data_IF_886944581696
#
_entry.id   IF_886944581696
#
_cell.length_a   1.000
_cell.length_b   1.000
_cell.length_c   1.000
_cell.angle_alpha   90.00
_cell.angle_beta   90.00
_cell.angle_gamma   90.00
#
_symmetry.space_group_name_H-M   'P 1'
#
loop_
_entity.id
_entity.type
_entity.pdbx_description
1 polymer ?
#
# COMPACT_ATOMS: atom_id res chain seq x y z
N UNK A 1 8.54 -3.36 20.94
CA UNK A 1 9.13 -1.74 19.54
C UNK A 1 8.20 -0.81 19.08
N UNK A 2 8.69 -0.29 18.66
CA UNK A 2 8.00 1.23 17.63
C UNK A 2 7.91 0.87 16.45
N UNK A 3 6.85 0.99 15.70
CA UNK A 3 6.80 0.30 14.43
C UNK A 3 5.87 1.60 14.18
N UNK A 4 6.79 1.78 12.83
CA UNK A 4 6.05 3.07 11.78
C UNK A 4 4.99 2.43 10.24
N UNK A 5 4.31 2.64 9.98
CA UNK A 5 3.39 2.05 9.39
C UNK A 5 3.23 3.30 8.20
N UNK A 6 3.88 3.50 7.27
CA UNK A 6 3.74 4.61 6.22
C UNK A 6 2.64 4.36 5.06
N UNK A 7 1.45 4.48 5.04
CA UNK A 7 0.52 4.48 3.95
C UNK A 7 0.44 5.88 3.10
N UNK A 8 -0.33 5.99 1.76
CA UNK A 8 -0.74 7.30 1.47
C UNK A 8 -2.52 6.83 1.32
N UNK A 9 -3.55 8.13 1.23
CA UNK A 9 -4.52 8.28 0.93
C UNK A 9 -4.67 8.56 -0.48
N UNK A 10 -4.60 7.69 -1.21
CA UNK A 10 -4.97 7.75 -2.72
C UNK A 10 -5.75 6.01 -2.63
N UNK A 11 -6.23 6.02 -1.98
CA UNK A 11 -7.47 4.48 -1.97
C UNK A 11 -7.92 4.30 -0.73
N UNK A 12 -8.43 3.13 -0.16
CA UNK A 12 -8.98 2.60 0.49
C UNK A 12 -8.28 1.49 1.37
N UNK A 13 -7.92 0.33 0.13
CA UNK A 13 -6.68 -0.44 0.84
C UNK A 13 -5.17 -0.50 0.97
N UNK A 14 -4.65 0.65 0.69
CA UNK A 14 -3.47 0.83 1.58
C UNK A 14 -3.41 1.12 3.10
N UNK A 15 -4.60 2.22 3.07
CA UNK A 15 -5.08 2.84 4.78
C UNK A 15 -5.48 1.29 5.95
N UNK A 16 -6.40 0.83 4.75
CA UNK A 16 -7.18 -0.95 5.60
C UNK A 16 -6.14 -1.85 5.86
N UNK A 17 -5.00 -1.72 4.67
CA UNK A 17 -4.05 -3.09 5.40
C UNK A 17 -2.92 -2.30 6.13
N UNK A 18 -2.67 -1.28 6.69
CA UNK A 18 -1.73 -0.50 7.38
C UNK A 18 -2.59 -0.79 8.66
N UNK A 19 -3.37 -0.48 8.96
CA UNK A 19 -4.93 -0.03 9.95
C UNK A 19 -4.77 -1.61 10.52
N UNK A 20 -5.14 -3.16 9.70
CA UNK A 20 -5.13 -3.97 10.59
C UNK A 20 -3.79 -4.38 10.88
N UNK A 21 -2.52 -3.96 10.37
CA UNK A 21 -1.51 -4.20 10.37
C UNK A 21 -1.22 -3.73 11.76
N UNK A 22 -1.48 -2.19 12.14
CA UNK A 22 -1.13 -1.56 13.18
C UNK A 22 -2.24 -2.52 14.38
N UNK A 23 -3.51 -2.93 14.18
CA UNK A 23 -4.19 -3.52 15.26
C UNK A 23 -3.66 -4.92 15.31
N UNK A 24 -3.01 -5.41 14.57
CA UNK A 24 -2.02 -7.04 15.30
C UNK A 24 -1.12 -6.76 15.70
N UNK A 25 -0.06 -5.46 15.91
CA UNK A 25 1.04 -5.27 15.84
C UNK A 25 0.73 -4.74 17.59
N UNK A 26 -0.32 -4.00 17.63
CA UNK A 26 -0.53 -3.60 19.19
C UNK A 26 -1.03 -4.95 20.15
N UNK A 27 -1.82 -5.77 19.33
CA UNK A 27 -2.31 -7.06 20.29
C UNK A 27 -0.92 -7.68 20.88
N UNK A 28 -0.28 -7.96 20.08
CA UNK A 28 1.16 -8.60 20.42
C UNK A 28 2.00 -7.74 21.51
N UNK A 29 1.62 -6.03 21.90
CA UNK A 29 2.11 -5.92 22.63
C UNK A 29 3.33 -4.63 22.00
N UNK A 30 3.05 -4.32 20.46
CA UNK A 30 4.35 -3.05 19.79
C UNK A 30 3.08 -2.35 20.13
N UNK A 31 4.07 -0.69 20.06
CA UNK A 31 4.06 0.47 19.66
C UNK A 31 3.70 0.69 18.47
N UNK A 32 2.30 0.95 17.46
CA UNK A 32 2.50 0.91 16.12
C UNK A 32 1.51 2.49 15.86
N UNK A 33 2.29 3.10 14.48
CA UNK A 33 1.81 4.33 14.12
C UNK A 33 1.57 4.08 12.73
N UNK A 34 0.24 4.44 12.07
CA UNK A 34 -0.20 4.72 10.83
C UNK A 34 -0.13 5.95 10.52
N UNK A 35 0.95 6.65 9.29
CA UNK A 35 1.49 7.96 9.06
C UNK A 35 1.01 7.86 7.49
N UNK A 36 -0.20 8.86 7.43
CA UNK A 36 0.06 8.92 6.22
C UNK A 36 1.31 9.92 4.99
N UNK A 37 2.18 8.88 4.42
CA UNK A 37 3.36 9.63 4.04
C UNK A 37 3.23 10.95 3.47
N UNK A 38 1.61 11.47 2.29
CA UNK A 38 1.58 12.75 1.66
C UNK A 38 1.63 14.24 2.40
N UNK A 39 1.30 13.58 3.50
CA UNK A 39 1.28 15.04 4.63
C UNK A 39 2.36 15.31 5.04
N UNK A 40 3.64 14.55 5.10
CA UNK A 40 4.85 15.10 4.85
C UNK A 40 4.98 16.49 4.26
N UNK A 41 4.95 16.25 3.18
CA UNK A 41 5.09 17.92 2.22
C UNK A 41 3.98 18.92 2.87
N UNK A 42 3.04 18.37 3.63
CA UNK A 42 1.90 19.60 4.71
C UNK A 42 0.52 19.34 3.45
N UNK A 43 -0.36 19.29 4.45
CA UNK A 43 -1.97 18.29 4.11
C UNK A 43 -2.21 18.49 2.70
N UNK A 44 -1.86 20.36 2.38
CA UNK A 44 -2.21 20.68 1.00
C UNK A 44 -1.69 19.81 -0.32
N UNK A 45 -0.85 19.49 -0.01
CA UNK A 45 0.01 18.82 -1.36
C UNK A 45 -0.62 17.61 -1.29
N UNK A 46 -0.98 16.80 -0.04
CA UNK A 46 -1.50 15.53 0.38
C UNK A 46 -2.78 15.50 -0.55
N UNK A 47 -4.02 16.25 0.08
CA UNK A 47 -5.02 16.32 -0.83
C UNK A 47 -4.91 16.72 -2.26
N UNK A 48 -3.87 17.55 -2.53
CA UNK A 48 -4.03 17.20 -3.88
C UNK A 48 -3.59 16.62 -4.73
N UNK A 49 -2.60 15.79 -3.99
CA UNK A 49 -2.88 14.27 -4.76
C UNK A 49 -3.48 13.22 -5.13
N UNK A 50 -4.03 13.09 -3.20
CA UNK A 50 -5.16 12.42 -3.60
C UNK A 50 -6.06 12.57 -4.32
N UNK A 51 -6.79 13.71 -4.65
CA UNK A 51 -7.70 14.47 -5.63
C UNK A 51 -7.35 14.32 -6.86
N UNK A 52 -6.21 14.37 -7.42
CA UNK A 52 -5.45 13.96 -8.75
C UNK A 52 -5.80 12.65 -8.87
N UNK A 53 -4.87 11.59 -8.00
CA UNK A 53 -5.30 10.21 -8.39
C UNK A 53 -6.69 9.76 -8.89
N UNK A 54 -7.72 10.22 -7.78
CA UNK A 54 -9.27 10.17 -7.85
C UNK A 54 -9.52 10.58 -8.79
N UNK A 55 -9.36 11.40 -9.06
CA UNK A 55 -10.30 12.36 -10.32
C UNK A 55 -9.56 11.31 -11.54
N UNK A 56 -8.59 11.46 -11.85
CA UNK A 56 -7.57 10.62 -13.13
C UNK A 56 -8.73 9.10 -13.04
N UNK A 57 -8.57 8.27 -11.34
CA UNK A 57 -9.33 6.91 -11.93
C UNK A 57 -10.78 7.14 -12.60
N UNK A 58 -11.74 7.71 -11.76
CA UNK A 58 -12.38 8.24 -12.03
C UNK A 58 -13.44 8.23 -13.39
N UNK A 59 -12.42 9.38 -13.41
CA UNK A 59 -13.06 10.14 -14.85
C UNK A 59 -12.38 10.11 -16.39
N UNK A 60 -11.24 9.47 -16.19
CA UNK A 60 -10.08 8.93 -17.57
C UNK A 60 -9.53 7.95 -17.22
N UNK A 61 -10.63 6.73 -16.79
CA UNK A 61 -9.85 5.11 -16.61
C UNK A 61 -8.99 4.72 -17.93
N UNK A 62 -9.19 4.90 -19.15
CA UNK A 62 -8.10 4.47 -20.07
C UNK A 62 -6.97 5.76 -20.09
N UNK A 63 -7.22 6.90 -19.70
CA UNK A 63 -5.60 7.51 -19.67
C UNK A 63 -4.78 6.86 -18.05
N UNK A 64 -5.80 6.59 -17.05
CA UNK A 64 -4.89 5.74 -16.43
C UNK A 64 -4.37 4.26 -16.91
N UNK A 65 -5.08 3.44 -17.69
CA UNK A 65 -4.77 2.35 -18.08
C UNK A 65 -3.34 2.60 -19.15
N UNK A 66 -3.30 3.71 -19.96
CA UNK A 66 -2.43 4.32 -20.60
C UNK A 66 -1.28 4.37 -19.81
N UNK A 67 -1.24 4.92 -18.56
CA UNK A 67 -0.26 5.57 -17.69
C UNK A 67 0.30 4.30 -17.22
N UNK A 68 -0.31 3.70 -16.91
CA UNK A 68 0.10 2.37 -16.38
C UNK A 68 0.94 1.42 -17.11
N UNK A 69 0.19 1.11 -18.38
CA UNK A 69 1.14 0.50 -18.99
C UNK A 69 2.56 1.73 -19.58
N UNK A 70 2.58 2.44 -19.77
CA UNK A 70 3.76 3.14 -19.99
C UNK A 70 4.61 3.35 -18.84
N UNK A 71 3.89 2.77 -18.00
CA UNK A 71 5.04 2.83 -16.11
C UNK A 71 5.65 1.51 -16.47
N UNK A 72 4.64 0.72 -16.81
CA UNK A 72 4.81 -0.89 -16.86
C UNK A 72 6.49 -0.92 -17.90
N UNK A 73 6.47 -0.30 -18.72
CA UNK A 73 7.45 -0.53 -20.01
C UNK A 73 8.72 0.47 -19.68
N UNK A 74 8.63 1.51 -19.26
CA UNK A 74 9.83 2.27 -17.81
C UNK A 74 10.46 1.24 -17.20
N UNK A 75 9.17 1.04 -16.31
CA UNK A 75 10.33 -0.01 -15.10
C UNK A 75 11.06 -1.17 -15.85
N UNK A 76 10.39 -1.85 -16.81
CA UNK A 76 11.07 -2.77 -17.25
C UNK A 76 12.65 -2.73 -17.79
N UNK A 77 12.84 -1.12 -17.54
CA UNK A 77 14.09 -0.72 -18.58
C UNK A 77 14.91 0.42 -17.16
N UNK A 78 14.44 0.85 -16.42
CA UNK A 78 15.44 1.60 -15.49
C UNK A 78 14.71 1.44 -14.01
N UNK A 79 16.07 1.24 -13.41
CA UNK A 79 16.13 1.42 -11.43
C UNK A 79 16.17 2.67 -11.06
N UNK A 80 15.19 3.49 -11.66
CA UNK A 80 15.32 5.44 -11.44
C UNK A 80 14.09 6.06 -12.43
N UNK A 81 13.27 5.39 -11.78
CA UNK A 81 11.77 6.27 -13.11
C UNK A 81 11.12 7.61 -12.81
N UNK A 82 10.74 8.08 -13.16
CA UNK A 82 10.20 9.58 -13.28
C UNK A 82 10.08 9.57 -11.62
N UNK A 83 8.94 8.64 -11.29
CA UNK A 83 8.19 8.64 -10.08
C UNK A 83 8.93 8.10 -9.22
N UNK A 84 10.39 7.12 -9.46
CA UNK A 84 11.19 7.56 -8.50
C UNK A 84 11.89 8.79 -7.98
N UNK A 85 12.12 9.64 -8.90
CA UNK A 85 13.05 10.65 -8.79
C UNK A 85 12.11 11.71 -8.22
N UNK A 86 10.32 11.79 -8.42
CA UNK A 86 9.58 12.87 -7.60
C UNK A 86 9.67 12.37 -6.39
N UNK A 87 9.47 10.87 -5.83
CA UNK A 87 9.67 10.41 -4.27
C UNK A 87 11.14 10.39 -3.65
N UNK A 88 12.21 10.76 -4.52
CA UNK A 88 13.19 11.28 -3.79
C UNK A 88 12.96 12.50 -3.14
N UNK A 89 12.46 13.12 -3.92
CA UNK A 89 12.11 14.63 -3.17
C UNK A 89 11.64 14.71 -1.79
N UNK A 90 11.09 13.31 -1.80
CA UNK A 90 10.71 13.69 -0.14
C UNK A 90 11.38 13.06 0.97
N UNK A 91 12.78 12.45 0.55
CA UNK A 91 13.68 12.72 1.69
C UNK A 91 14.21 14.07 2.92
N UNK A 92 14.16 15.04 1.81
CA UNK A 92 13.66 16.12 2.73
C UNK A 92 12.95 16.37 4.05
N UNK A 93 12.02 15.69 3.72
CA UNK A 93 11.16 15.41 4.88
C UNK A 93 10.83 14.53 5.85
N UNK A 94 10.94 13.11 5.03
CA UNK A 94 10.95 11.97 5.67
C UNK A 94 12.28 11.61 6.66
N UNK A 95 13.60 11.87 6.29
CA UNK A 95 14.92 12.46 7.36
C UNK A 95 14.62 13.30 8.16
N UNK A 96 14.14 14.21 8.33
CA UNK A 96 14.12 14.83 9.84
C UNK A 96 13.03 13.99 10.89
N UNK A 97 12.11 13.59 10.17
CA UNK A 97 10.65 13.20 10.91
C UNK A 97 11.29 11.93 11.10
N UNK A 98 12.05 11.03 10.43
CA UNK A 98 12.47 9.57 11.49
C UNK A 98 13.57 10.35 12.45
N UNK A 99 14.34 11.07 12.10
CA UNK A 99 15.86 11.46 13.07
C UNK A 99 14.82 12.30 14.52
N UNK A 100 13.64 12.78 14.64
CA UNK A 100 12.80 13.54 15.85
C UNK A 100 12.24 11.93 16.71
N UNK A 101 12.09 11.47 15.35
CA UNK A 101 10.94 10.09 15.70
C UNK A 101 11.35 8.99 15.68
N UNK A 102 12.59 7.75 16.59
CA UNK A 102 13.63 7.39 15.94
C UNK A 102 12.19 5.76 16.06
N UNK A 103 12.00 4.68 15.04
CA UNK A 103 11.41 3.64 15.07
C UNK A 103 12.79 2.36 14.75
N UNK A 104 11.99 1.07 15.31
CA UNK A 104 12.87 0.08 15.80
C UNK A 104 12.32 -0.82 14.24
N UNK A 105 11.21 -0.85 13.32
CA UNK A 105 10.92 -1.06 12.16
C UNK A 105 9.69 0.04 11.27
N UNK A 106 9.76 -0.02 10.05
CA UNK A 106 9.13 0.65 8.98
C UNK A 106 8.77 -0.13 8.12
N UNK A 107 7.71 -0.19 8.15
CA UNK A 107 6.63 -0.88 6.75
C UNK A 107 5.73 0.05 6.12
N UNK A 108 5.79 -0.31 5.15
CA UNK A 108 4.46 0.72 3.81
C UNK A 108 4.04 -0.33 3.13
N UNK A 109 2.92 -0.20 3.10
CA UNK A 109 1.56 -0.18 2.13
C UNK A 109 1.22 0.55 0.82
N UNK A 110 2.25 1.08 0.79
CA UNK A 110 2.01 2.11 -0.80
C UNK A 110 3.58 2.43 -1.71
N UNK A 111 3.83 2.45 -2.82
CA UNK A 111 4.81 2.32 -3.19
C UNK A 111 5.99 3.53 -3.27
N UNK A 112 5.17 4.91 -2.92
CA UNK A 112 6.27 6.26 -2.66
C UNK A 112 6.55 6.10 -1.76
N UNK A 113 6.60 6.29 -0.01
CA UNK A 113 7.33 5.84 0.62
C UNK A 113 8.57 4.86 0.60
N UNK A 114 8.60 3.43 0.03
CA UNK A 114 9.02 2.32 -0.24
C UNK A 114 10.38 2.91 -1.37
N UNK A 115 10.17 4.32 -2.11
CA UNK A 115 10.68 4.77 -3.56
C UNK A 115 11.50 5.36 -2.40
N UNK A 116 10.58 6.38 -1.67
CA UNK A 116 11.80 7.30 -0.97
C UNK A 116 12.69 6.61 0.08
N UNK A 117 12.14 5.66 1.11
CA UNK A 117 13.35 5.15 2.02
C UNK A 117 14.35 4.75 1.23
N UNK A 118 14.06 3.50 -0.07
CA UNK A 118 15.57 3.33 -1.08
C UNK A 118 16.14 4.07 -1.63
N UNK A 119 15.79 5.64 -1.88
CA UNK A 119 16.50 6.99 -1.92
C UNK A 119 17.32 7.20 -1.11
N UNK A 120 16.83 7.06 0.32
CA UNK A 120 17.31 7.47 1.19
C UNK A 120 18.60 6.46 1.58
N UNK A 121 18.48 4.92 1.50
CA UNK A 121 19.04 3.68 1.86
C UNK A 121 20.26 3.53 0.96
N UNK A 122 20.05 4.10 -0.06
CA UNK A 122 21.42 4.60 -1.03
C UNK A 122 22.33 5.71 -1.06
N UNK A 123 21.78 6.53 -0.35
CA UNK A 123 22.69 7.55 0.23
C UNK A 123 24.03 7.28 1.27
N UNK A 124 25.59 7.63 1.04
CA UNK A 124 26.61 7.36 1.97
C UNK A 124 26.03 7.47 3.29
N UNK A 125 26.48 6.43 4.19
CA UNK A 125 26.24 6.51 5.58
C UNK A 125 24.44 6.66 6.07
N UNK A 126 23.90 6.70 5.22
CA UNK A 126 22.54 6.15 5.40
C UNK A 126 22.08 4.83 6.77
N UNK A 127 21.71 5.35 8.03
CA UNK A 127 21.16 4.23 9.00
C UNK A 127 19.66 4.74 9.19
N UNK A 128 18.98 3.33 8.64
CA UNK A 128 18.00 2.99 8.49
C UNK A 128 17.56 1.84 9.27
N UNK A 129 16.07 1.64 9.92
CA UNK A 129 16.05 0.51 10.37
C UNK A 129 15.53 -0.78 9.38
N UNK A 130 15.27 -1.71 9.82
CA UNK A 130 14.72 -2.49 8.73
C UNK A 130 13.29 -2.25 7.82
N UNK A 131 12.96 -1.97 6.39
CA UNK A 131 12.09 -1.58 5.86
C UNK A 131 11.51 -3.03 5.23
N UNK A 132 9.81 -3.11 5.47
CA UNK A 132 9.09 -3.86 5.19
C UNK A 132 7.98 -3.25 4.23
N UNK A 133 8.34 -3.97 2.50
CA UNK A 133 7.18 -3.65 2.20
C UNK A 133 5.85 -4.79 1.77
N UNK A 134 4.59 -4.04 1.82
CA UNK A 134 3.30 -4.79 1.65
C UNK A 134 2.51 -4.26 0.67
N UNK A 135 2.71 -5.63 -0.50
CA UNK A 135 2.13 -5.07 -1.80
C UNK A 135 0.32 -5.39 -1.72
N UNK A 136 -0.34 -4.66 -1.98
CA UNK A 136 -1.50 -4.90 -1.64
C UNK A 136 -2.63 -4.94 -2.84
N UNK A 137 -1.81 -5.27 -4.11
CA UNK A 137 -2.14 -5.40 -5.30
C UNK A 137 -1.90 -6.92 -5.54
N UNK A 138 -3.40 -7.71 -6.30
CA UNK A 138 -2.99 -8.86 -7.06
C UNK A 138 -2.08 -8.85 -8.69
N UNK A 139 -1.45 -8.06 -8.31
CA UNK A 139 -0.34 -7.88 -9.36
C UNK A 139 0.68 -6.83 -9.47
N UNK A 140 1.86 -7.08 -9.55
CA UNK A 140 3.05 -6.00 -9.47
C UNK A 140 3.15 -5.19 -9.81
N UNK A 141 2.62 -4.06 -9.21
CA UNK A 141 2.50 -2.47 -9.92
C UNK A 141 3.66 -2.08 -10.26
N UNK A 142 4.04 -1.20 -11.02
CA UNK A 142 4.96 -0.83 -11.74
C UNK A 142 5.90 0.26 -10.67
N UNK A 143 7.25 -0.38 -10.47
CA UNK A 143 8.30 0.47 -9.76
C UNK A 143 8.47 -0.29 -8.91
N UNK A 144 7.70 -1.11 -8.29
CA UNK A 144 8.27 -1.92 -6.82
C UNK A 144 9.48 -2.75 -7.13
N UNK A 145 10.12 -2.64 -8.22
CA UNK A 145 11.04 -3.42 -8.42
C UNK A 145 12.50 -2.33 -8.16
N UNK A 146 12.39 -1.47 -8.72
CA UNK A 146 12.88 0.02 -8.27
C UNK A 146 13.20 -0.19 -6.65
N UNK A 147 12.72 -0.49 -5.25
CA UNK A 147 12.73 -0.59 -4.38
C UNK A 147 13.64 -1.63 -3.55
N UNK A 148 14.11 -1.07 -2.46
CA UNK A 148 15.36 -1.93 -1.75
C UNK A 148 14.80 -2.07 -0.60
N UNK A 149 13.51 -2.94 -0.03
CA UNK A 149 12.91 -3.39 0.98
C UNK A 149 14.04 -4.41 1.53
N UNK A 150 14.07 -4.52 3.01
CA UNK A 150 14.37 -6.04 3.49
C UNK A 150 13.71 -7.30 3.50
N UNK A 151 12.49 -6.97 3.35
CA UNK A 151 11.47 -8.12 3.21
C UNK A 151 10.00 -7.79 2.31
N UNK A 152 9.90 -8.38 2.09
CA UNK A 152 8.93 -7.96 0.84
C UNK A 152 7.00 -9.22 1.34
N UNK A 153 6.31 -8.27 1.85
CA UNK A 153 4.88 -9.60 1.61
C UNK A 153 4.46 -9.22 0.31
N UNK A 154 4.06 -10.08 -0.22
CA UNK A 154 3.02 -10.57 -1.14
C UNK A 154 1.60 -10.91 -1.04
N UNK A 155 0.73 -10.61 -2.07
CA UNK A 155 -0.47 -11.11 -1.58
C UNK A 155 -0.74 -12.77 -2.18
N UNK A 156 0.17 -13.12 -2.58
CA UNK A 156 -0.39 -14.75 -3.07
C UNK A 156 1.12 -15.21 -3.52
N UNK A 157 1.32 -16.49 -3.28
CA UNK A 157 2.06 -17.37 -4.27
C UNK A 157 2.27 -17.09 -5.99
N UNK A 158 1.09 -17.25 -6.27
CA UNK A 158 0.82 -16.79 -7.39
C UNK A 158 1.82 -15.70 -8.15
N UNK A 159 1.76 -14.82 -7.42
CA UNK A 159 2.35 -13.82 -7.91
C UNK A 159 4.18 -13.60 -7.68
N UNK A 160 4.64 -14.81 -7.10
CA UNK A 160 6.23 -15.13 -6.42
C UNK A 160 6.97 -15.38 -8.19
N UNK A 161 6.36 -15.80 -8.97
CA UNK A 161 7.34 -15.91 -10.85
C UNK A 161 7.17 -14.28 -11.05
N UNK A 162 6.13 -13.26 -11.13
CA UNK A 162 6.13 -12.40 -11.98
C UNK A 162 6.74 -11.54 -11.15
N UNK A 163 6.83 -11.21 -9.64
CA UNK A 163 8.14 -10.36 -8.52
C UNK A 163 9.52 -10.48 -9.00
N UNK A 164 9.93 -12.08 -9.28
CA UNK A 164 10.98 -12.62 -9.44
C UNK A 164 11.51 -12.45 -11.00
N UNK A 165 10.54 -12.44 -11.81
CA UNK A 165 11.01 -12.04 -13.30
C UNK A 165 10.95 -10.74 -13.59
N UNK A 166 10.53 -9.87 -12.88
CA UNK A 166 10.63 -7.92 -12.82
C UNK A 166 11.56 -7.38 -11.93
N UNK A 167 12.65 -8.55 -11.23
CA UNK A 167 13.59 -8.38 -10.44
C UNK A 167 13.98 -8.11 -8.75
N UNK A 168 12.24 -8.43 -8.40
CA UNK A 168 12.25 -8.77 -7.10
C UNK A 168 13.31 -9.67 -6.25
N UNK A 169 14.47 -10.05 -5.36
CA UNK A 169 15.36 -10.93 -4.76
C UNK A 169 13.79 -12.03 -4.33
N UNK A 170 14.08 -13.25 -5.13
CA UNK A 170 13.00 -14.38 -3.96
C UNK A 170 13.37 -14.62 -2.97
N UNK A 171 14.27 -14.69 -2.55
CA UNK A 171 14.72 -14.78 -0.78
C UNK A 171 13.83 -13.87 0.12
N UNK A 172 13.46 -12.84 -0.55
CA UNK A 172 13.03 -11.70 0.44
C UNK A 172 11.68 -11.40 0.34
N UNK A 173 10.72 -12.62 -0.38
CA UNK A 173 9.54 -12.61 -0.92
C UNK A 173 8.59 -13.51 -0.09
N UNK A 174 7.71 -12.98 0.93
CA UNK A 174 6.78 -13.72 1.41
C UNK A 174 5.65 -13.43 0.78
N UNK A 175 4.50 -14.63 0.59
CA UNK A 175 3.58 -14.83 0.06
C UNK A 175 2.38 -14.93 1.32
N UNK A 176 1.81 -14.12 2.61
CA UNK A 176 1.71 -13.96 3.70
C UNK A 176 0.06 -13.55 3.34
N UNK A 177 -0.35 -12.99 2.12
CA UNK A 177 -1.27 -12.48 1.94
C UNK A 177 -1.80 -10.92 2.40
N UNK A 178 -2.64 -10.13 1.71
CA UNK A 178 -2.95 -8.77 1.63
C UNK A 178 -3.42 -8.43 3.70
N UNK A 179 -3.02 -7.95 4.44
CA UNK A 179 -3.27 -7.54 5.63
C UNK A 179 -4.85 -7.53 5.94
N UNK A 180 -5.50 -7.70 6.64
CA UNK A 180 -6.78 -7.29 6.81
C UNK A 180 -7.04 -7.54 8.28
N UNK A 181 -8.32 -6.97 8.82
CA UNK A 181 -8.91 -6.60 10.08
C UNK A 181 -9.21 -7.83 10.76
N UNK A 182 -8.96 -8.58 11.71
CA UNK A 182 -9.69 -9.96 12.18
C UNK A 182 -11.07 -9.62 12.48
N UNK A 183 -11.54 -8.60 12.60
CA UNK A 183 -13.25 -8.14 12.69
C UNK A 183 -13.87 -8.48 11.48
N UNK A 184 -13.33 -9.17 10.62
CA UNK A 184 -13.83 -9.65 9.07
C UNK A 184 -14.26 -11.33 9.16
N UNK A 185 -13.38 -11.63 10.12
CA UNK A 185 -14.07 -13.10 10.28
C UNK A 185 -14.49 -13.01 11.70
N UNK A 186 -15.68 -12.13 12.10
CA UNK A 186 -16.14 -12.27 12.88
C UNK A 186 -17.61 -13.41 12.72
N UNK A 187 -17.64 -14.93 13.49
CA UNK A 187 -18.60 -15.93 13.43
C UNK A 187 -19.52 -15.76 13.53
N UNK A 188 -20.26 -14.92 12.47
CA UNK A 188 -21.63 -14.63 12.13
C UNK A 188 -22.24 -15.80 11.32
N UNK A 189 -23.47 -16.56 11.70
CA UNK A 189 -24.12 -17.12 10.89
C UNK A 189 -24.86 -16.41 9.92
N UNK A 190 -25.14 -17.41 8.88
CA UNK A 190 -26.04 -16.34 7.08
C UNK A 190 -27.26 -15.99 7.84
N UNK A 191 -27.74 -16.25 9.21
CA UNK A 191 -28.83 -16.03 9.56
C UNK A 191 -28.61 -14.97 10.29
N UNK A 192 -28.20 -15.13 11.46
CA UNK A 192 -27.58 -13.78 12.26
C UNK A 192 -27.16 -12.62 11.40
N UNK A 193 -26.22 -13.11 10.38
CA UNK A 193 -26.09 -11.72 9.36
C UNK A 193 -27.26 -11.06 8.85
N UNK A 194 -28.03 -11.90 8.40
CA UNK A 194 -29.13 -11.27 7.63
C UNK A 194 -29.91 -10.37 8.54
N UNK A 195 -30.14 -11.15 9.88
CA UNK A 195 -30.86 -10.32 10.99
C UNK A 195 -30.19 -8.99 11.25
N UNK A 196 -28.79 -9.25 11.11
CA UNK A 196 -27.80 -7.67 11.96
C UNK A 196 -28.28 -6.64 10.59
N UNK A 197 -28.49 -7.20 9.24
CA UNK A 197 -28.40 -5.91 8.24
C UNK A 197 -29.76 -5.83 7.91
N UNK A 198 -30.69 -6.48 9.04
CA UNK A 198 -32.48 -6.44 8.46
C UNK A 198 -33.20 -7.03 7.30
N UNK A 199 -32.40 -8.37 6.69
CA UNK A 199 -32.79 -8.77 5.23
C UNK A 199 -33.66 -10.23 5.73
N UNK A 200 -34.47 -10.19 4.72
CA UNK A 200 -35.07 -11.63 4.54
C UNK A 200 -34.27 -12.68 4.81
N UNK A 201 -34.45 -13.72 6.45
CA UNK A 201 -33.92 -15.04 6.29
C UNK A 201 -33.89 -15.84 4.95
N UNK A 202 -34.87 -16.14 4.46
CA UNK A 202 -35.51 -16.50 3.32
C UNK A 202 -35.42 -16.35 2.13
N UNK A 203 -34.80 -15.45 1.60
CA UNK A 203 -34.42 -14.88 0.14
C UNK A 203 -32.70 -14.93 0.39
N UNK A 204 -32.37 -15.04 -1.12
CA UNK A 204 -31.15 -15.26 -1.54
C UNK A 204 -30.64 -13.61 -1.32
N UNK A 205 -29.29 -13.14 -1.72
CA UNK A 205 -28.69 -12.20 -0.91
C UNK A 205 -27.22 -11.86 -2.35
N UNK A 206 -27.44 -11.40 -2.93
CA UNK A 206 -26.65 -10.83 -4.09
C UNK A 206 -25.62 -9.38 -3.63
N UNK A 207 -24.58 -9.15 -3.12
CA UNK A 207 -23.75 -8.23 -2.75
C UNK A 207 -22.67 -8.13 -3.87
N UNK A 208 -23.23 -6.88 -4.18
CA UNK A 208 -22.45 -6.15 -4.92
C UNK A 208 -21.30 -4.94 -4.23
N UNK A 209 -20.04 -5.35 -4.52
CA UNK A 209 -18.84 -4.39 -3.85
C UNK A 209 -18.19 -3.74 -4.93
N UNK A 210 -18.31 -2.60 -5.22
CA UNK A 210 -16.89 -1.80 -5.46
C UNK A 210 -16.17 -1.15 -4.71
N UNK A 211 -14.70 -0.97 -5.14
CA UNK A 211 -13.71 -0.45 -4.35
C UNK A 211 -14.28 1.39 -4.13
N UNK A 212 -13.97 1.54 -2.65
CA UNK A 212 -13.84 3.08 -1.86
C UNK A 212 -14.18 4.27 -2.82
N UNK A 213 -13.87 4.18 -4.01
CA UNK A 213 -13.85 5.42 -4.87
C UNK A 213 -14.84 5.25 -5.84
N UNK A 214 -15.72 4.45 -5.92
CA UNK A 214 -17.00 4.06 -7.22
C UNK A 214 -16.51 4.58 -8.83
N UNK A 215 -14.95 3.66 -8.81
CA UNK A 215 -14.78 3.94 -10.47
C UNK A 215 -15.48 3.01 -10.85
N UNK A 216 -16.18 1.92 -11.07
CA UNK A 216 -16.79 1.23 -11.09
C UNK A 216 -18.34 1.30 -11.68
N UNK A 217 -19.17 0.76 -13.35
CA UNK A 217 -20.29 1.21 -13.07
C UNK A 217 -21.09 -0.50 -12.51
N UNK A 218 -21.23 -0.65 -11.28
CA UNK A 218 -21.55 -1.78 -11.38
C UNK A 218 -23.19 -2.20 -11.53
N UNK A 219 -23.63 -1.20 -11.57
CA UNK A 219 -25.31 -1.07 -12.23
C UNK A 219 -25.68 -0.14 -13.02
N UNK A 220 -25.77 -0.78 -14.14
CA UNK A 220 -26.20 0.05 -15.59
C UNK A 220 -27.60 0.10 -15.43
#
# INVERSE_FOLDING_TARGET
MKILLLSCKTGGGHDAAANALKEQFEKMGHEAFVFDYLTLAGEKVAKRVANVYVKTVQKMPSAFGCAYNVGMFISKRTKKSPVYLVNQKMDKYLEPYLEEHPYDAIVMTHLYPAETLTSMRRKEGAKLPPIFGVLTDYTLTPFWEETECDEYIIPHKDLMDECVRRGLPKEKLHPFGIPFSPKILAPYSQIEAKKLLNLDENKKVILLIDGRMGAGKLVA
#
